data_IF_282520140574
#
_entry.id   IF_282520140574
#
_cell.length_a   1.000
_cell.length_b   1.000
_cell.length_c   1.000
_cell.angle_alpha   90.00
_cell.angle_beta   90.00
_cell.angle_gamma   90.00
#
_symmetry.space_group_name_H-M   'P 1'
#
loop_
_entity.id
_entity.type
_entity.pdbx_description
1 polymer ?
#
# COMPACT_ATOMS: atom_id res chain seq x y z
N UNK A 1 -23.02 -12.29 -38.44
CA UNK A 1 -22.07 -12.96 -37.28
C UNK A 1 -22.47 -12.43 -36.11
N UNK A 2 -22.54 -13.53 -35.24
CA UNK A 2 -22.69 -13.14 -33.71
C UNK A 2 -21.13 -12.52 -33.11
N UNK A 3 -21.22 -11.36 -32.47
CA UNK A 3 -19.40 -10.93 -31.57
C UNK A 3 -19.59 -12.60 -30.28
N UNK A 4 -18.22 -11.95 -30.19
CA UNK A 4 -17.95 -13.16 -28.98
C UNK A 4 -18.04 -12.51 -28.00
N UNK A 5 -19.35 -12.74 -27.23
CA UNK A 5 -19.66 -11.86 -25.82
C UNK A 5 -18.29 -12.10 -24.82
N UNK A 6 -17.61 -13.21 -24.84
CA UNK A 6 -16.76 -12.53 -24.00
C UNK A 6 -15.65 -12.10 -24.21
N UNK A 7 -15.28 -11.64 -25.09
CA UNK A 7 -14.17 -11.20 -25.74
C UNK A 7 -14.39 -9.50 -25.12
N UNK A 8 -16.03 -9.15 -25.63
CA UNK A 8 -16.49 -8.16 -25.58
C UNK A 8 -16.17 -7.38 -23.99
N UNK A 9 -16.94 -8.56 -23.44
CA UNK A 9 -16.85 -8.35 -22.05
C UNK A 9 -15.76 -8.04 -20.86
N UNK A 10 -14.87 -8.88 -21.45
CA UNK A 10 -13.03 -8.57 -21.19
C UNK A 10 -12.61 -7.59 -21.48
N UNK A 11 -13.37 -6.93 -22.47
CA UNK A 11 -12.07 -5.51 -22.90
C UNK A 11 -13.11 -4.59 -22.14
N UNK A 12 -14.39 -4.62 -22.10
CA UNK A 12 -15.32 -3.67 -20.96
C UNK A 12 -14.57 -3.49 -19.64
N UNK A 13 -14.70 -4.66 -18.87
CA UNK A 13 -13.91 -5.04 -17.64
C UNK A 13 -12.36 -4.53 -17.53
N UNK A 14 -11.58 -4.46 -18.57
CA UNK A 14 -10.30 -3.89 -18.76
C UNK A 14 -10.77 -2.39 -18.46
N UNK A 15 -11.15 -2.05 -19.20
CA UNK A 15 -11.80 -0.73 -19.29
C UNK A 15 -12.10 0.33 -17.77
N UNK A 16 -13.38 -0.45 -17.26
CA UNK A 16 -13.99 -0.33 -16.18
C UNK A 16 -12.45 -0.06 -15.17
N UNK A 17 -11.91 -1.64 -14.55
CA UNK A 17 -11.01 -1.61 -14.09
C UNK A 17 -9.91 -0.80 -14.00
N UNK A 18 -9.32 -0.50 -15.41
CA UNK A 18 -8.28 0.57 -15.48
C UNK A 18 -8.76 2.03 -14.83
N UNK A 19 -10.04 2.60 -15.25
CA UNK A 19 -10.60 3.58 -14.66
C UNK A 19 -10.41 3.74 -13.21
N UNK A 20 -10.93 2.79 -12.62
CA UNK A 20 -10.90 2.91 -11.16
C UNK A 20 -9.51 2.15 -9.97
N UNK A 21 -8.38 2.65 -11.02
CA UNK A 21 -6.75 2.76 -10.21
C UNK A 21 -6.83 3.25 -10.07
N UNK A 22 -6.44 3.69 -8.58
CA UNK A 22 -5.68 4.64 -8.30
C UNK A 22 -4.12 4.25 -8.30
N UNK A 23 -3.18 6.00 -8.31
CA UNK A 23 -1.95 5.12 -8.43
C UNK A 23 -1.25 5.05 -6.77
N UNK A 24 -0.10 4.60 -7.14
CA UNK A 24 0.63 4.69 -5.52
C UNK A 24 1.48 5.35 -5.55
N UNK A 25 1.70 6.47 -4.65
CA UNK A 25 2.59 7.38 -4.44
C UNK A 25 3.61 7.03 -3.46
N UNK A 26 5.01 7.00 -3.20
CA UNK A 26 5.76 6.72 -2.52
C UNK A 26 6.57 8.13 -2.39
N UNK A 27 6.44 8.05 -0.52
CA UNK A 27 6.75 9.50 -0.07
C UNK A 27 8.34 9.35 0.41
N UNK A 28 9.35 10.17 0.05
CA UNK A 28 10.71 10.13 0.86
C UNK A 28 11.35 8.79 -0.13
N UNK A 29 11.64 8.11 0.81
CA UNK A 29 12.57 6.76 0.27
C UNK A 29 11.61 5.68 0.84
N UNK A 30 10.41 5.83 0.41
CA UNK A 30 9.63 4.39 0.94
C UNK A 30 9.33 3.57 0.20
N UNK A 31 9.84 3.73 -1.36
CA UNK A 31 10.32 2.96 -2.69
C UNK A 31 11.78 1.77 -2.25
N UNK A 32 12.58 2.65 -2.36
CA UNK A 32 13.49 1.98 -2.31
C UNK A 32 13.62 1.31 -1.01
N UNK A 33 12.96 1.69 -0.08
CA UNK A 33 12.66 0.77 1.34
C UNK A 33 12.45 -0.60 1.06
N UNK A 34 11.17 -0.65 0.58
CA UNK A 34 10.19 -1.66 -0.49
C UNK A 34 10.83 -2.69 -0.91
N UNK A 35 11.90 -2.09 -1.94
CA UNK A 35 13.10 -2.62 -2.86
C UNK A 35 13.69 -3.46 -2.13
N UNK A 36 14.49 -3.12 -0.86
CA UNK A 36 15.00 -3.51 -0.12
C UNK A 36 14.16 -5.00 0.92
N UNK A 37 13.16 -5.07 0.57
CA UNK A 37 12.32 -6.28 1.77
C UNK A 37 13.08 -7.36 0.64
N UNK A 38 12.97 -8.85 0.96
CA UNK A 38 12.90 -9.67 0.66
C UNK A 38 12.09 -10.15 -0.25
N UNK A 39 12.40 -10.98 -1.49
CA UNK A 39 11.71 -11.53 -2.45
C UNK A 39 10.22 -11.82 -2.06
N UNK A 40 10.20 -12.61 -1.22
CA UNK A 40 8.80 -12.83 -1.11
C UNK A 40 7.78 -11.89 -0.15
N UNK A 41 8.78 -11.32 0.51
CA UNK A 41 7.90 -10.18 1.07
C UNK A 41 7.34 -9.02 0.04
N UNK A 42 8.50 -8.60 -0.58
CA UNK A 42 8.34 -7.86 -1.74
C UNK A 42 7.19 -7.98 -2.65
N UNK A 43 7.00 -9.47 -2.90
CA UNK A 43 6.01 -9.67 -3.72
C UNK A 43 4.63 -10.00 -3.10
N UNK A 44 5.07 -10.12 -1.97
CA UNK A 44 3.50 -10.07 -1.01
C UNK A 44 2.69 -8.77 -1.04
N UNK A 45 4.08 -7.53 -0.50
CA UNK A 45 3.59 -6.08 -1.06
C UNK A 45 3.20 -5.85 -2.01
N UNK A 46 3.30 -6.10 -2.71
CA UNK A 46 2.98 -5.47 -4.54
C UNK A 46 1.65 -6.36 -4.12
N UNK A 47 1.75 -7.68 -4.39
CA UNK A 47 0.07 -8.02 -3.72
C UNK A 47 -0.58 -7.06 -3.23
N UNK A 48 -0.85 -6.86 -2.12
CA UNK A 48 -1.57 -6.17 -1.04
C UNK A 48 -1.66 -4.21 -2.19
N UNK A 49 -0.28 -3.61 -2.14
CA UNK A 49 -0.53 -2.41 -2.67
C UNK A 49 -1.99 -1.99 -4.12
N UNK A 50 -1.60 -3.44 -4.91
CA UNK A 50 -2.68 -3.85 -6.15
C UNK A 50 -4.16 -3.71 -5.83
N UNK A 51 -4.36 -4.26 -4.74
CA UNK A 51 -5.47 -4.49 -4.28
C UNK A 51 -6.64 -3.17 -3.78
N UNK A 52 -5.07 -2.74 -2.87
CA UNK A 52 -5.62 -0.62 -2.63
C UNK A 52 -5.71 0.25 -4.23
N UNK A 53 -4.96 -0.02 -4.82
CA UNK A 53 -4.86 0.50 -6.13
C UNK A 53 -6.74 0.25 -6.52
N UNK A 54 -7.23 -0.71 -6.51
CA UNK A 54 -8.62 -1.52 -7.13
C UNK A 54 -9.82 -1.11 -5.71
N UNK A 55 -8.85 -0.05 -4.96
CA UNK A 55 -10.34 0.05 -3.76
C UNK A 55 -10.45 -0.98 -2.63
N UNK A 56 -9.84 -2.01 -2.71
CA UNK A 56 -9.84 -2.83 -1.75
C UNK A 56 -8.71 -3.09 -0.30
N UNK A 57 -9.43 -3.31 0.62
CA UNK A 57 -8.55 -3.35 1.96
C UNK A 57 -7.27 -4.16 1.76
N UNK A 58 -6.50 -4.01 1.99
CA UNK A 58 -5.32 -5.07 2.33
C UNK A 58 -5.60 -6.23 3.08
N UNK A 59 -5.12 -7.42 3.52
CA UNK A 59 -5.47 -8.37 3.88
C UNK A 59 -4.98 -8.83 5.25
N UNK A 60 -4.54 -8.13 5.99
CA UNK A 60 -3.70 -7.93 7.06
C UNK A 60 -3.07 -6.17 7.31
N UNK A 61 -4.21 -5.65 7.92
CA UNK A 61 -3.74 -4.26 8.21
C UNK A 61 -4.38 -3.93 9.60
N UNK A 62 -3.75 -2.35 10.73
CA UNK A 62 -4.93 -1.82 11.26
C UNK A 62 -4.64 -0.38 11.43
N UNK A 63 -5.22 0.29 11.96
CA UNK A 63 -4.96 1.81 11.95
C UNK A 63 -3.85 2.06 12.94
N UNK A 64 -3.32 3.27 12.70
CA UNK A 64 -1.92 3.68 12.85
C UNK A 64 -1.74 5.19 13.56
N UNK A 65 -2.47 5.50 14.41
CA UNK A 65 -3.21 6.40 15.29
C UNK A 65 -2.05 7.59 15.46
N UNK A 66 -0.79 6.72 15.80
CA UNK A 66 0.36 7.23 16.47
C UNK A 66 0.86 8.41 15.20
N UNK A 67 0.35 8.26 14.26
CA UNK A 67 1.16 8.62 12.67
C UNK A 67 -0.10 9.50 12.43
N UNK A 68 -1.14 9.13 12.33
CA UNK A 68 -2.15 10.16 12.54
C UNK A 68 -3.51 9.75 11.85
N UNK A 69 -4.46 10.33 12.01
CA UNK A 69 -5.86 10.08 11.86
C UNK A 69 -6.30 9.65 10.33
N UNK A 70 -6.40 8.10 10.06
CA UNK A 70 -6.89 7.88 8.93
C UNK A 70 -5.54 6.80 8.25
N UNK A 71 -4.95 6.94 9.09
CA UNK A 71 -3.34 6.19 8.31
C UNK A 71 -3.52 4.78 8.98
N UNK A 72 -2.94 3.63 8.17
CA UNK A 72 -2.83 2.09 8.54
C UNK A 72 -1.45 1.47 8.42
N UNK A 73 -1.44 0.76 9.14
CA UNK A 73 -0.29 -0.30 8.77
C UNK A 73 -0.42 -1.49 8.33
N UNK A 74 -0.27 -2.13 7.00
CA UNK A 74 -0.20 -3.05 6.43
C UNK A 74 1.05 -4.01 6.82
N UNK A 75 0.31 -5.36 7.27
CA UNK A 75 1.32 -6.80 7.84
C UNK A 75 1.77 -7.64 7.01
N UNK A 76 3.06 -7.57 6.71
CA UNK A 76 3.42 -8.69 5.49
C UNK A 76 4.52 -9.30 6.71
N UNK A 77 4.39 -11.08 6.26
CA UNK A 77 4.29 -11.66 7.51
C UNK A 77 5.37 -12.57 6.32
N UNK A 78 7.02 -13.44 6.34
CA UNK A 78 7.75 -14.54 5.89
C UNK A 78 8.47 -15.43 6.25
N UNK A 79 9.11 -16.08 5.86
CA UNK A 79 9.95 -16.92 6.45
C UNK A 79 11.27 -15.85 7.05
N UNK A 80 11.72 -14.53 6.13
CA UNK A 80 12.96 -13.90 6.70
C UNK A 80 12.19 -12.96 7.86
N UNK A 81 11.05 -12.46 8.51
CA UNK A 81 10.55 -11.97 9.63
C UNK A 81 9.39 -11.37 9.17
N UNK A 82 9.00 -10.29 9.42
CA UNK A 82 8.08 -9.13 9.80
C UNK A 82 8.08 -8.03 9.09
N UNK A 83 6.88 -7.70 8.42
CA UNK A 83 7.54 -5.94 7.41
C UNK A 83 6.54 -5.38 7.36
N UNK A 84 6.17 -4.13 7.55
CA UNK A 84 5.28 -3.03 7.80
C UNK A 84 5.35 -2.07 5.99
N UNK A 85 4.20 -1.34 5.71
CA UNK A 85 3.82 -0.94 5.14
C UNK A 85 3.03 0.21 5.64
N UNK A 86 3.05 1.84 6.23
CA UNK A 86 2.32 2.72 6.39
C UNK A 86 1.94 3.67 5.59
N UNK A 87 0.80 3.47 5.49
CA UNK A 87 -0.25 4.09 4.49
C UNK A 87 -0.99 4.96 4.67
N UNK A 88 -1.41 6.03 3.72
CA UNK A 88 -3.34 6.59 3.90
C UNK A 88 -3.58 6.56 2.47
N UNK A 89 -5.15 6.49 2.33
CA UNK A 89 -5.58 6.24 1.69
C UNK A 89 -6.55 6.48 0.58
N UNK A 90 -7.18 7.45 2.36
CA UNK A 90 -8.05 8.58 2.62
C UNK A 90 -8.22 9.46 1.27
N UNK A 91 -7.10 10.08 0.33
CA UNK A 91 -7.51 11.13 -0.75
C UNK A 91 -7.42 10.43 -1.97
N UNK A 92 -8.15 10.97 -2.88
CA UNK A 92 -8.77 10.65 -4.25
C UNK A 92 -8.29 10.13 -5.18
N UNK A 93 -6.87 11.04 -4.87
CA UNK A 93 -6.50 10.99 -6.27
C UNK A 93 -5.06 9.43 -6.29
N UNK A 94 -4.95 9.06 -4.62
CA UNK A 94 -3.40 8.27 -4.98
C UNK A 94 -3.84 7.56 -3.55
N UNK A 95 -3.09 6.06 -3.55
CA UNK A 95 -2.32 5.94 -2.30
C UNK A 95 -1.23 6.45 -2.07
N UNK A 96 -0.80 6.46 -0.70
CA UNK A 96 0.19 7.40 -0.58
C UNK A 96 1.19 6.48 0.85
N UNK A 97 2.07 5.90 0.34
CA UNK A 97 3.08 5.04 1.13
C UNK A 97 4.10 6.07 2.04
N UNK A 98 3.91 6.42 3.16
CA UNK A 98 4.62 6.93 3.69
C UNK A 98 5.56 6.29 4.76
N UNK A 99 6.20 5.29 4.57
CA UNK A 99 6.91 4.16 5.24
C UNK A 99 6.73 3.31 4.96
N UNK A 100 8.32 1.99 4.68
CA UNK A 100 8.10 0.65 4.61
C UNK A 100 9.18 0.23 5.37
N UNK A 101 9.21 -0.81 6.30
CA UNK A 101 10.11 -1.21 7.34
C UNK A 101 10.42 -3.01 7.80
N UNK A 102 11.21 -3.04 7.74
CA UNK A 102 11.16 -4.40 8.85
C UNK A 102 10.94 -4.45 9.97
N UNK A 103 10.15 -4.94 10.51
CA UNK A 103 9.67 -4.45 12.37
C UNK A 103 10.21 -5.65 12.63
N UNK A 104 11.22 -5.19 13.97
CA UNK A 104 12.50 -5.74 14.58
C UNK A 104 11.56 -5.72 16.13
N UNK A 105 10.43 -5.04 16.71
CA UNK A 105 10.52 -5.48 17.96
C UNK A 105 9.33 -5.21 18.31
N UNK A 106 8.70 -5.37 19.20
CA UNK A 106 7.18 -5.68 19.52
C UNK A 106 6.04 -4.52 18.97
N UNK A 107 6.79 -3.54 19.17
CA UNK A 107 5.80 -2.28 18.85
C UNK A 107 6.70 -1.49 18.03
N UNK A 108 5.81 -1.00 17.34
CA UNK A 108 6.28 0.11 15.65
C UNK A 108 7.31 0.94 16.87
N UNK A 109 8.59 1.11 16.08
CA UNK A 109 10.07 1.94 16.32
C UNK A 109 9.40 3.48 16.52
N UNK A 110 9.70 3.75 18.04
CA UNK A 110 9.50 5.43 18.01
C UNK A 110 9.91 6.37 16.50
N UNK A 111 11.32 5.86 16.01
CA UNK A 111 11.98 6.53 14.68
C UNK A 111 11.23 6.12 13.58
N UNK A 112 10.38 5.07 13.29
CA UNK A 112 9.62 4.87 12.20
C UNK A 112 8.36 5.57 12.42
N UNK A 113 7.67 5.55 13.74
CA UNK A 113 6.29 6.42 13.58
C UNK A 113 6.95 8.04 13.63
N UNK A 114 7.98 8.45 13.98
CA UNK A 114 8.74 10.00 13.60
C UNK A 114 8.23 10.25 12.32
N UNK A 115 8.88 9.52 11.77
CA UNK A 115 9.44 9.43 10.00
C UNK A 115 7.84 9.19 9.09
N UNK A 116 7.15 8.35 9.72
CA UNK A 116 5.88 8.37 8.95
C UNK A 116 5.16 9.26 8.90
N UNK A 117 5.18 9.89 10.22
CA UNK A 117 4.82 11.01 11.01
C UNK A 117 4.64 12.35 10.34
N UNK A 118 6.33 12.27 10.25
CA UNK A 118 6.38 13.51 9.33
C UNK A 118 6.21 13.67 7.88
N UNK A 119 5.93 12.75 7.01
CA UNK A 119 5.99 12.66 5.73
C UNK A 119 4.12 12.60 6.16
N UNK A 120 3.59 12.31 6.66
CA UNK A 120 2.13 12.70 6.78
C UNK A 120 1.84 13.88 6.67
N UNK A 121 2.52 14.87 7.73
CA UNK A 121 2.25 16.01 7.93
C UNK A 121 2.66 16.97 6.79
N UNK A 122 3.44 16.21 5.44
CA UNK A 122 4.01 17.29 4.69
C UNK A 122 2.46 17.05 3.63
N UNK A 123 2.44 15.30 3.46
CA UNK A 123 1.26 15.34 2.65
C UNK A 123 0.02 15.67 3.03
N UNK A 124 -0.45 16.68 4.43
CA UNK A 124 -1.66 16.90 4.42
C UNK A 124 -1.51 18.48 4.82
N UNK A 125 -0.33 19.05 4.42
CA UNK A 125 -0.32 20.29 4.45
C UNK A 125 -0.52 21.15 2.98
#
# INVERSE_FOLDING_TARGET
MRRDDKTELASLYKILYSIDVKPVEFLGDSLDALRLFPRSARREAGFQLDKMQHGLDPDHWKPLKSVGAGTREIRVRDQSGSFRIIYYAQLADAVYILHCFQKKTPKTSSSDVKLARARFKELMR
#
